data_IF_230546068274
#
_entry.id   IF_230546068274
#
_cell.length_a   1.000
_cell.length_b   1.000
_cell.length_c   1.000
_cell.angle_alpha   90.00
_cell.angle_beta   90.00
_cell.angle_gamma   90.00
#
_symmetry.space_group_name_H-M   'P 1'
#
loop_
_entity.id
_entity.type
_entity.pdbx_description
1 polymer ?
#
# COMPACT_ATOMS: atom_id res chain seq x y z
N UNK A 1 -17.16 -12.61 10.23
CA UNK A 1 -17.24 -10.93 9.79
C UNK A 1 -15.87 -10.78 9.71
N UNK A 2 -15.52 -9.63 8.61
CA UNK A 2 -13.90 -9.25 8.45
C UNK A 2 -14.24 -7.62 9.03
N UNK A 3 -13.75 -7.13 9.94
CA UNK A 3 -13.09 -5.78 10.14
C UNK A 3 -11.93 -4.68 9.55
N UNK A 4 -12.52 -3.98 9.70
CA UNK A 4 -11.70 -3.00 8.75
C UNK A 4 -11.27 -1.77 10.26
N UNK A 5 -10.19 -1.47 10.35
CA UNK A 5 -10.04 -0.78 11.02
C UNK A 5 -8.43 0.57 10.93
N UNK A 6 -8.67 1.82 10.71
CA UNK A 6 -7.54 2.70 10.12
C UNK A 6 -6.26 2.65 10.87
N UNK A 7 -5.47 2.82 10.22
CA UNK A 7 -4.12 3.03 10.54
C UNK A 7 -3.33 3.83 10.10
N UNK A 8 -3.78 5.09 10.98
CA UNK A 8 -2.94 6.02 10.95
C UNK A 8 -1.73 6.11 11.19
N UNK A 9 -0.90 5.26 12.07
CA UNK A 9 0.13 5.12 12.38
C UNK A 9 1.48 4.16 11.02
N UNK A 10 0.36 3.35 10.69
CA UNK A 10 1.22 3.01 8.96
C UNK A 10 0.92 3.92 8.23
N UNK A 11 0.09 4.42 8.07
CA UNK A 11 0.23 6.17 6.94
C UNK A 11 1.01 7.19 7.64
N UNK A 12 1.78 7.47 8.66
CA UNK A 12 2.78 8.46 8.76
C UNK A 12 4.28 7.62 8.41
N UNK A 13 4.10 6.32 8.86
CA UNK A 13 5.44 5.65 8.49
C UNK A 13 5.46 5.53 7.12
N UNK A 14 4.70 5.29 5.95
CA UNK A 14 4.36 4.94 4.47
C UNK A 14 5.09 6.77 4.12
N UNK A 15 4.49 7.48 5.08
CA UNK A 15 5.29 8.93 4.71
C UNK A 15 6.86 8.67 4.68
N UNK A 16 6.79 8.51 5.51
CA UNK A 16 8.26 8.65 5.69
C UNK A 16 9.19 7.95 5.15
N UNK A 17 8.90 6.72 4.71
CA UNK A 17 9.26 5.74 3.89
C UNK A 17 9.40 6.12 2.07
N UNK A 18 7.93 6.61 1.99
CA UNK A 18 8.08 7.36 0.81
C UNK A 18 9.39 8.32 0.17
N UNK A 19 9.47 9.53 1.38
CA UNK A 19 9.89 10.69 1.34
C UNK A 19 11.43 10.21 1.08
N UNK A 20 11.70 9.02 1.69
CA UNK A 20 12.86 8.88 2.38
C UNK A 20 13.61 8.13 0.70
N UNK A 21 12.87 7.22 0.17
CA UNK A 21 12.96 6.38 -0.99
C UNK A 21 12.90 7.47 -2.34
N UNK A 22 12.59 8.66 -2.12
CA UNK A 22 12.18 9.27 -2.93
C UNK A 22 10.70 8.92 -4.43
N UNK A 23 9.93 8.71 -3.58
CA UNK A 23 8.57 8.30 -4.19
C UNK A 23 7.35 9.81 -4.08
N UNK A 24 8.25 10.75 -4.45
CA UNK A 24 7.40 11.85 -4.79
C UNK A 24 5.49 11.99 -5.22
N UNK A 25 5.57 10.84 -6.76
CA UNK A 25 4.52 11.00 -7.11
C UNK A 25 3.44 10.04 -6.37
N UNK A 26 3.55 9.79 -5.13
CA UNK A 26 2.53 9.48 -4.63
C UNK A 26 1.81 10.51 -3.80
N UNK A 27 0.37 10.40 -4.16
CA UNK A 27 -0.62 11.29 -3.11
C UNK A 27 -1.21 10.84 -2.10
N UNK A 28 -0.67 10.87 -0.87
CA UNK A 28 -1.46 10.63 0.51
C UNK A 28 -2.23 11.33 1.10
N UNK A 29 -3.13 12.14 -0.01
CA UNK A 29 -4.94 12.01 0.29
C UNK A 29 -5.82 11.43 -0.23
N UNK A 30 -5.21 10.50 -1.37
CA UNK A 30 -5.75 9.63 -1.63
C UNK A 30 -5.27 8.06 -1.78
N UNK A 31 -4.53 8.15 -0.81
CA UNK A 31 -4.23 6.91 -0.54
C UNK A 31 -4.61 6.53 0.93
N UNK A 32 -5.21 5.43 1.51
CA UNK A 32 -6.11 5.09 2.82
C UNK A 32 -4.90 3.76 3.86
N UNK A 33 -5.10 3.80 4.39
CA UNK A 33 -4.05 2.50 5.16
C UNK A 33 -5.71 1.87 6.62
N UNK A 34 -5.76 0.70 6.51
CA UNK A 34 -6.70 -0.37 6.96
C UNK A 34 -5.97 -1.01 7.43
N UNK A 35 -6.64 -1.58 8.46
CA UNK A 35 -5.75 -3.15 9.46
C UNK A 35 -7.70 -4.30 9.20
N UNK A 36 -7.12 -5.19 9.20
CA UNK A 36 -8.25 -6.19 9.31
C UNK A 36 -7.45 -7.35 10.13
N UNK A 37 -8.23 -8.47 9.93
CA UNK A 37 -8.14 -9.94 10.78
C UNK A 37 -8.67 -10.94 10.37
N UNK A 38 -8.05 -11.69 9.54
CA UNK A 38 -9.00 -13.05 8.61
C UNK A 38 -7.08 -14.16 8.42
N UNK A 39 -8.03 -15.40 8.54
CA UNK A 39 -7.51 -16.47 8.42
C UNK A 39 -6.69 -16.50 6.99
N UNK A 40 -5.95 -16.21 6.35
CA UNK A 40 -4.76 -15.83 5.32
C UNK A 40 -3.42 -16.04 5.66
N UNK A 41 -2.28 -16.17 4.48
CA UNK A 41 -1.50 -16.09 4.51
C UNK A 41 -0.75 -14.61 3.91
N UNK A 42 -1.67 -13.71 3.61
CA UNK A 42 -1.49 -12.61 2.73
C UNK A 42 -1.22 -11.19 4.25
N UNK A 43 -0.10 -10.75 4.10
CA UNK A 43 0.39 -9.87 5.28
C UNK A 43 -0.30 -8.44 4.69
N UNK A 44 0.23 -7.95 3.82
CA UNK A 44 0.06 -7.02 3.22
C UNK A 44 -0.84 -7.22 1.97
N UNK A 45 -1.73 -5.70 1.40
CA UNK A 45 -2.39 -6.15 -0.24
C UNK A 45 -2.72 -4.88 -0.37
N UNK A 46 -2.65 -3.64 -1.45
CA UNK A 46 -3.04 -2.99 -2.12
C UNK A 46 -4.39 -3.10 -2.81
N UNK A 47 -5.37 -2.56 -3.16
CA UNK A 47 -6.47 -2.22 -3.95
C UNK A 47 -6.63 -0.92 -4.33
N UNK A 48 -6.94 -0.85 -5.50
CA UNK A 48 -7.57 0.23 -6.44
C UNK A 48 -8.36 0.97 -6.50
N UNK A 49 -8.88 1.84 -7.06
CA UNK A 49 -10.33 2.43 -7.39
C UNK A 49 -10.05 2.10 -9.42
N UNK A 50 -10.39 1.05 -9.57
CA UNK A 50 -9.97 0.62 -11.21
C UNK A 50 -10.73 0.94 -12.08
N UNK A 51 -10.15 1.25 -13.43
CA UNK A 51 -11.33 1.69 -14.38
C UNK A 51 -12.51 1.48 -14.62
N UNK A 52 -13.15 0.50 -14.55
CA UNK A 52 -14.31 0.42 -14.56
C UNK A 52 -15.19 0.90 -13.59
N UNK A 53 -14.86 0.81 -12.86
CA UNK A 53 -15.48 1.55 -11.38
C UNK A 53 -15.39 3.23 -11.93
N UNK A 54 -14.22 3.96 -12.25
CA UNK A 54 -14.08 5.14 -12.53
C UNK A 54 -15.32 5.46 -13.95
N UNK A 55 -15.36 4.97 -14.46
CA UNK A 55 -16.67 4.72 -15.71
C UNK A 55 -17.92 4.83 -15.00
N UNK A 56 -17.90 3.98 -13.77
CA UNK A 56 -19.45 3.99 -13.16
C UNK A 56 -19.58 5.37 -12.80
N UNK A 57 -18.94 6.09 -11.92
CA UNK A 57 -18.19 7.22 -11.11
C UNK A 57 -17.37 8.14 -11.63
N UNK A 58 -17.51 9.07 -12.42
CA UNK A 58 -16.66 9.71 -13.15
C UNK A 58 -15.91 10.86 -12.63
N UNK A 59 -17.08 11.38 -11.26
CA UNK A 59 -16.44 12.61 -10.69
C UNK A 59 -15.18 12.17 -9.21
N UNK A 60 -15.22 10.66 -9.24
CA UNK A 60 -13.85 10.17 -8.08
C UNK A 60 -12.80 10.01 -8.69
N UNK A 61 -12.32 10.98 -7.98
CA UNK A 61 -10.60 10.63 -8.79
C UNK A 61 -9.95 9.07 -7.96
N UNK A 62 -9.19 8.86 -8.87
CA UNK A 62 -8.79 7.39 -8.57
C UNK A 62 -7.93 7.58 -7.14
N UNK A 63 -7.95 6.24 -6.69
CA UNK A 63 -7.23 6.28 -4.89
C UNK A 63 -7.06 4.69 -4.73
N UNK A 64 -6.47 4.42 -3.69
CA UNK A 64 -5.92 3.24 -3.41
C UNK A 64 -6.01 2.93 -1.34
N UNK A 65 -5.68 1.90 -1.50
CA UNK A 65 -6.31 1.63 0.23
C UNK A 65 -5.46 0.41 0.31
N UNK A 66 -4.53 0.92 0.87
CA UNK A 66 -3.43 -0.42 1.44
C UNK A 66 -4.16 -1.17 3.27
N UNK A 67 -3.91 -2.28 2.94
CA UNK A 67 -4.90 -2.95 3.93
C UNK A 67 -3.49 -3.88 4.72
N UNK A 68 -3.46 -4.23 5.70
CA UNK A 68 -2.56 -4.88 6.34
C UNK A 68 -3.28 -6.38 7.39
N UNK A 69 -2.95 -7.20 7.26
CA UNK A 69 -3.42 -8.23 7.90
C UNK A 69 -2.69 -8.23 9.12
N UNK A 70 -3.41 -7.75 10.56
CA UNK A 70 -2.97 -7.64 11.88
C UNK A 70 -2.54 -8.96 12.25
N UNK A 71 -2.62 -10.13 12.22
CA UNK A 71 -2.09 -11.36 12.75
C UNK A 71 -1.09 -11.46 12.33
N UNK A 72 -0.70 -11.65 10.90
CA UNK A 72 0.79 -11.71 9.98
C UNK A 72 1.74 -10.34 10.10
N UNK A 73 1.46 -9.52 10.02
CA UNK A 73 1.87 -8.06 10.18
C UNK A 73 2.86 -7.81 11.71
N UNK A 74 1.99 -7.95 12.47
CA UNK A 74 2.25 -8.03 13.87
C UNK A 74 3.67 -8.63 14.17
N UNK A 75 3.69 -9.89 13.17
CA UNK A 75 4.78 -11.26 13.59
C UNK A 75 6.12 -10.78 12.51
N UNK A 76 6.34 -9.81 11.57
CA UNK A 76 7.40 -9.44 10.87
C UNK A 76 8.18 -8.30 11.97
N UNK A 77 9.39 -7.90 12.11
CA UNK A 77 10.59 -7.09 12.75
C UNK A 77 10.04 -5.91 11.86
N UNK A 78 10.50 -5.00 12.91
CA UNK A 78 10.35 -3.76 11.70
C UNK A 78 10.99 -3.14 10.82
N UNK A 79 12.20 -3.91 10.07
CA UNK A 79 12.68 -3.70 8.73
C UNK A 79 11.99 -4.58 8.24
N UNK A 80 11.25 -5.96 8.02
CA UNK A 80 10.41 -6.59 7.60
C UNK A 80 9.16 -6.01 7.10
N UNK A 81 8.44 -5.06 8.69
CA UNK A 81 7.18 -4.23 8.10
C UNK A 81 7.77 -3.31 7.56
N UNK A 82 8.94 -2.27 7.60
CA UNK A 82 9.37 -1.21 6.25
C UNK A 82 9.33 -1.61 4.94
N UNK A 83 9.83 -2.90 4.94
CA UNK A 83 10.19 -3.60 3.28
C UNK A 83 8.65 -4.15 2.88
N UNK A 84 7.44 -4.21 3.71
CA UNK A 84 6.03 -4.93 3.40
C UNK A 84 5.04 -3.41 3.21
N UNK A 85 5.33 -2.30 3.52
CA UNK A 85 4.71 -0.86 3.40
C UNK A 85 5.46 -0.03 2.13
N UNK A 86 6.46 -0.53 1.67
CA UNK A 86 7.45 -0.05 0.31
C UNK A 86 6.99 -0.95 -0.48
N UNK A 87 6.69 -2.52 -0.51
CA UNK A 87 6.53 -2.95 -1.22
C UNK A 87 5.10 -2.92 -1.93
N UNK A 88 4.07 -2.20 -1.21
CA UNK A 88 2.67 -2.04 -1.10
C UNK A 88 2.74 -0.58 -1.85
N UNK A 89 3.50 0.25 -1.33
CA UNK A 89 3.54 1.65 -1.85
C UNK A 89 4.33 1.74 -3.45
N UNK A 90 5.58 0.44 -3.50
CA UNK A 90 6.11 0.26 -5.24
C UNK A 90 4.55 -0.25 -5.93
N UNK A 91 3.80 -0.71 -5.45
CA UNK A 91 2.43 -1.09 -6.63
C UNK A 91 1.78 -0.20 -6.99
N UNK A 92 1.69 1.35 -6.70
CA UNK A 92 0.94 2.42 -6.97
C UNK A 92 2.19 3.39 -8.34
N UNK A 93 1.65 3.20 -9.53
CA UNK A 93 2.45 3.79 -10.81
C UNK A 93 2.87 5.28 -10.77
N UNK A 94 3.51 5.78 -11.27
CA UNK A 94 3.53 7.34 -11.62
C UNK A 94 2.59 7.91 -11.84
N UNK A 95 1.79 7.29 -12.48
CA UNK A 95 0.60 8.16 -12.94
C UNK A 95 -0.85 7.92 -12.31
N UNK A 96 -0.36 7.38 -10.74
CA UNK A 96 -1.91 7.16 -9.97
C UNK A 96 -3.11 6.97 -10.53
N UNK A 97 -3.38 6.26 -11.83
CA UNK A 97 -4.36 5.58 -12.75
C UNK A 97 -5.14 5.02 -11.40
N UNK A 98 -5.20 4.54 -10.51
CA UNK A 98 -5.76 3.44 -9.75
C UNK A 98 -5.68 1.81 -10.66
N UNK A 99 -4.78 1.85 -11.54
CA UNK A 99 -4.27 0.63 -11.63
C UNK A 99 -2.89 0.50 -10.53
N UNK A 100 -2.55 -1.10 -10.66
CA UNK A 100 -1.31 -1.66 -10.35
C UNK A 100 -0.46 -1.72 -11.11
N UNK A 101 1.03 -1.69 -10.68
CA UNK A 101 1.96 -1.60 -11.42
C UNK A 101 2.56 -3.28 -10.86
N UNK A 102 2.52 -4.50 -11.78
CA UNK A 102 3.08 -5.74 -11.33
C UNK A 102 4.42 -5.40 -11.52
N UNK A 103 5.13 -5.28 -9.90
CA UNK A 103 6.44 -5.19 -10.39
C UNK A 103 7.06 -6.27 -9.42
N UNK A 104 8.06 -7.18 -10.49
CA UNK A 104 8.37 -8.19 -9.84
C UNK A 104 8.84 -8.12 -8.16
N UNK A 105 8.76 -9.27 -7.63
CA UNK A 105 9.33 -8.98 -6.36
C UNK A 105 11.39 -9.18 -6.13
N UNK A 106 11.75 -9.49 -7.37
CA UNK A 106 13.25 -9.18 -7.27
C UNK A 106 13.67 -7.56 -7.94
N UNK A 107 12.75 -7.11 -8.24
CA UNK A 107 13.29 -5.37 -8.20
C UNK A 107 12.66 -4.66 -6.70
N UNK A 108 11.82 -5.33 -6.10
CA UNK A 108 11.30 -4.57 -4.33
C UNK A 108 12.83 -4.97 -3.91
N UNK A 109 13.26 -6.24 -3.68
CA UNK A 109 14.55 -6.46 -3.04
C UNK A 109 15.54 -5.77 -3.04
N UNK A 110 15.70 -5.01 -4.45
CA UNK A 110 16.75 -4.10 -4.60
C UNK A 110 16.60 -2.67 -3.80
N UNK A 111 15.53 -2.06 -4.13
CA UNK A 111 14.95 -0.62 -3.68
C UNK A 111 14.60 -1.03 -1.67
N UNK A 112 14.60 -2.09 -1.76
CA UNK A 112 14.81 -2.65 0.05
C UNK A 112 16.06 -1.64 0.99
N UNK A 113 17.16 -2.53 0.20
CA UNK A 113 18.53 -1.68 0.60
C UNK A 113 18.61 0.16 0.79
N UNK A 114 17.78 0.80 0.93
CA UNK A 114 17.93 1.91 0.84
C UNK A 114 16.97 2.76 1.81
N UNK A 115 16.13 1.48 2.91
CA UNK A 115 15.77 1.71 4.36
C UNK A 115 16.76 1.32 5.67
#
# INVERSE_FOLDING_TARGET
MVTYTEAPDLRERAIKIAARVGMDHIDFDRLFFYRYTCDTRTIAKITGFFKTLQLAYPHIRPFYVITFNEKNFNRENEEEQNQTILHELLHIPKTFSGEFSKIAHSEIRRRSRLL
#
